data_IF_456402064314
#
_entry.id   IF_456402064314
#
_cell.length_a   1.000
_cell.length_b   1.000
_cell.length_c   1.000
_cell.angle_alpha   90.00
_cell.angle_beta   90.00
_cell.angle_gamma   90.00
#
_symmetry.space_group_name_H-M   'P 1'
#
loop_
_entity.id
_entity.type
_entity.pdbx_description
1 polymer ?
#
# COMPACT_ATOMS: atom_id res chain seq x y z
N UNK A 1 -25.18 26.28 7.22
CA UNK A 1 -25.10 25.66 8.56
C UNK A 1 -24.69 23.68 8.13
N UNK A 2 -23.29 23.85 9.00
CA UNK A 2 -22.27 22.56 8.93
C UNK A 2 -21.83 22.30 7.36
N UNK A 3 -20.89 22.68 7.04
CA UNK A 3 -19.68 21.28 6.49
C UNK A 3 -19.02 20.61 7.08
N UNK A 4 -19.75 19.46 7.47
CA UNK A 4 -19.12 18.41 8.16
C UNK A 4 -18.07 18.16 7.32
N UNK A 5 -16.51 18.23 7.42
CA UNK A 5 -14.93 17.98 7.11
C UNK A 5 -15.31 16.46 7.51
N UNK A 6 -16.21 15.83 6.98
CA UNK A 6 -15.62 13.97 7.20
C UNK A 6 -13.99 13.75 6.70
N UNK A 7 -13.39 13.73 7.07
CA UNK A 7 -12.22 13.28 7.15
C UNK A 7 -12.03 11.93 5.86
N UNK A 8 -12.04 11.73 4.54
CA UNK A 8 -12.34 10.87 3.82
C UNK A 8 -11.12 9.96 4.06
N UNK A 9 -10.30 9.88 4.92
CA UNK A 9 -9.21 8.77 5.54
C UNK A 9 -9.28 7.98 6.94
N UNK A 10 -9.57 6.99 6.40
CA UNK A 10 -9.80 6.22 7.21
C UNK A 10 -8.22 5.49 8.22
N UNK A 11 -7.84 5.10 8.87
CA UNK A 11 -6.77 4.94 9.51
C UNK A 11 -6.66 2.95 8.96
N UNK A 12 -5.77 3.02 8.38
CA UNK A 12 -5.19 1.60 7.91
C UNK A 12 -4.88 0.89 8.83
N UNK A 13 -5.14 -0.66 9.40
CA UNK A 13 -4.33 -1.33 10.36
C UNK A 13 -3.09 -2.25 9.78
N UNK A 14 -2.13 -1.87 10.40
CA UNK A 14 -1.33 -2.30 10.00
C UNK A 14 -0.68 -3.72 10.46
N UNK A 15 -0.23 -4.86 9.70
CA UNK A 15 -0.33 -5.95 10.29
C UNK A 15 1.29 -6.14 11.22
N UNK A 16 1.51 -6.80 11.98
CA UNK A 16 2.55 -6.29 12.93
C UNK A 16 4.00 -6.72 12.57
N UNK A 17 4.00 -8.28 11.56
CA UNK A 17 4.77 -9.11 10.54
C UNK A 17 4.09 -9.41 9.36
N UNK A 18 5.53 -9.52 8.52
CA UNK A 18 4.89 -10.22 6.91
C UNK A 18 4.89 -12.26 7.34
N UNK A 19 3.70 -12.30 6.45
CA UNK A 19 3.32 -13.48 6.71
C UNK A 19 2.93 -14.06 5.51
N UNK A 20 4.08 -15.38 5.21
CA UNK A 20 3.48 -15.89 3.54
C UNK A 20 2.41 -16.35 3.34
N UNK A 21 1.71 -16.64 4.20
CA UNK A 21 0.00 -17.07 4.14
C UNK A 21 -1.08 -16.20 4.38
N UNK A 22 -0.49 -14.67 5.00
CA UNK A 22 -1.65 -13.87 5.05
C UNK A 22 -2.08 -13.52 2.94
N UNK A 23 -3.47 -12.53 3.28
CA UNK A 23 -3.68 -12.03 1.90
C UNK A 23 -2.77 -11.38 1.56
N UNK A 24 -3.20 -10.96 0.27
CA UNK A 24 -2.29 -9.88 -0.72
C UNK A 24 -1.99 -8.73 -0.04
N UNK A 25 -3.52 -7.94 -0.01
CA UNK A 25 -3.78 -6.80 0.87
C UNK A 25 -2.94 -6.52 2.20
N UNK A 26 -3.03 -7.39 2.97
CA UNK A 26 -1.78 -7.47 4.32
C UNK A 26 -0.60 -7.64 4.07
N UNK A 27 -0.48 -8.30 3.01
CA UNK A 27 1.79 -8.46 2.23
C UNK A 27 1.57 -6.93 1.87
N UNK A 28 0.98 -6.19 1.09
CA UNK A 28 0.81 -5.07 0.51
C UNK A 28 1.33 -3.82 1.46
N UNK A 29 -0.27 -4.10 2.63
CA UNK A 29 -0.22 -3.03 3.82
C UNK A 29 1.68 -3.30 4.53
N UNK A 30 1.66 -4.31 4.98
CA UNK A 30 3.07 -4.43 5.67
C UNK A 30 3.94 -4.08 5.17
N UNK A 31 4.42 -4.22 3.64
CA UNK A 31 5.70 -3.99 2.89
C UNK A 31 5.67 -2.36 2.61
N UNK A 32 4.37 -1.51 2.51
CA UNK A 32 4.44 -0.11 2.65
C UNK A 32 4.68 0.83 4.02
N UNK A 33 4.21 0.00 5.12
CA UNK A 33 4.23 0.79 6.58
C UNK A 33 5.63 0.53 6.93
N UNK A 34 6.75 -0.81 6.24
CA UNK A 34 8.14 -0.86 6.47
C UNK A 34 8.75 0.41 5.69
N UNK A 35 8.38 0.62 4.13
CA UNK A 35 9.01 1.52 2.93
C UNK A 35 8.46 3.26 3.64
N UNK A 36 7.59 3.34 4.41
CA UNK A 36 6.72 4.46 4.67
C UNK A 36 5.90 5.30 3.53
N UNK A 37 6.65 5.55 2.63
CA UNK A 37 6.51 5.96 1.21
C UNK A 37 7.44 5.39 0.13
N UNK A 38 6.20 4.48 -1.00
CA UNK A 38 7.03 4.31 -1.98
C UNK A 38 5.56 4.18 -3.31
N UNK A 39 6.75 3.79 -4.74
CA UNK A 39 5.52 3.61 -5.41
C UNK A 39 5.27 1.59 -5.65
N UNK A 40 4.69 1.53 -6.71
CA UNK A 40 4.31 0.59 -6.78
C UNK A 40 5.22 -0.49 -7.41
N UNK A 41 7.00 -0.41 -7.97
CA UNK A 41 8.00 -0.80 -8.27
C UNK A 41 8.74 -0.98 -6.84
N UNK A 42 8.02 0.03 -6.27
CA UNK A 42 9.56 -0.42 -4.97
C UNK A 42 8.90 -1.15 -3.97
N UNK A 43 7.55 -1.40 -3.97
CA UNK A 43 6.49 -2.11 -3.09
C UNK A 43 6.84 -4.04 -3.43
N UNK A 44 6.86 -3.96 -5.06
CA UNK A 44 6.85 -5.10 -5.84
C UNK A 44 8.44 -5.76 -5.26
N UNK A 45 9.03 -4.51 -6.22
CA UNK A 45 10.46 -5.30 -5.60
C UNK A 45 10.59 -5.26 -3.72
N UNK A 46 9.80 -4.85 -2.70
CA UNK A 46 10.40 -5.71 -1.30
C UNK A 46 9.57 -6.63 -1.24
N UNK A 47 8.49 -6.75 -1.68
CA UNK A 47 7.74 -8.28 -2.03
C UNK A 47 8.74 -9.32 -2.65
N UNK A 48 9.33 -9.40 -3.71
CA UNK A 48 10.39 -10.13 -4.14
C UNK A 48 11.06 -10.62 -3.39
N UNK A 49 11.66 -9.83 -2.42
CA UNK A 49 12.36 -10.17 -1.16
C UNK A 49 12.10 -11.49 -0.31
N UNK A 50 10.69 -11.09 -0.38
CA UNK A 50 9.42 -12.35 0.84
C UNK A 50 8.82 -13.44 0.17
N UNK A 51 9.42 -12.90 -1.11
CA UNK A 51 8.52 -14.10 -2.31
C UNK A 51 9.51 -14.05 -3.52
N UNK A 52 10.81 -14.39 -3.66
CA UNK A 52 11.47 -15.04 -4.67
C UNK A 52 10.72 -16.08 -5.46
N UNK A 53 9.82 -16.75 -5.45
CA UNK A 53 9.42 -17.47 -6.24
C UNK A 53 8.21 -17.30 -7.06
N UNK A 54 7.64 -16.16 -6.75
CA UNK A 54 6.31 -15.19 -7.40
C UNK A 54 6.88 -14.29 -8.16
N UNK A 55 6.55 -14.53 -9.53
CA UNK A 55 7.43 -13.53 -10.71
C UNK A 55 6.79 -11.91 -9.88
N UNK A 56 7.96 -11.23 -11.21
CA UNK A 56 7.71 -9.62 -10.88
C UNK A 56 7.07 -8.96 -11.11
N UNK A 57 6.51 -9.44 -12.32
CA UNK A 57 5.02 -8.57 -12.58
C UNK A 57 3.46 -9.01 -11.80
N UNK A 58 3.57 -9.98 -11.53
CA UNK A 58 2.61 -10.81 -10.59
C UNK A 58 2.81 -9.58 -8.98
N UNK A 59 3.91 -9.40 -8.72
CA UNK A 59 3.87 -8.61 -7.47
C UNK A 59 3.22 -7.17 -7.79
N UNK A 60 3.71 -6.69 -9.19
CA UNK A 60 3.69 -5.43 -9.61
C UNK A 60 2.30 -4.79 -9.79
N UNK A 61 1.22 -6.19 -10.40
CA UNK A 61 -0.34 -6.13 -10.74
C UNK A 61 -1.24 -5.94 -9.14
N UNK A 62 -0.28 -7.14 -8.77
CA UNK A 62 -1.32 -7.17 -7.23
C UNK A 62 -0.74 -5.63 -6.11
N UNK A 63 0.14 -5.04 -6.57
CA UNK A 63 0.98 -3.90 -5.29
C UNK A 63 -0.46 -3.11 -6.15
N UNK A 64 -0.59 -2.98 -7.75
CA UNK A 64 -1.26 -1.61 -8.33
C UNK A 64 -2.80 -2.20 -7.72
N UNK A 65 -3.49 -3.41 -7.81
CA UNK A 65 -4.83 -3.33 -7.14
C UNK A 65 -5.32 -3.39 -5.74
N UNK A 66 -4.21 -3.56 -5.19
CA UNK A 66 -4.74 -3.41 -3.48
C UNK A 66 -4.17 -1.48 -3.35
N UNK A 67 -3.51 -0.83 -3.99
CA UNK A 67 -3.04 0.41 -3.70
C UNK A 67 -4.72 1.48 -4.02
N UNK A 68 -4.78 0.93 -4.93
CA UNK A 68 -6.22 1.64 -6.24
C UNK A 68 -7.33 1.30 -4.84
N UNK A 69 -7.91 -0.21 -4.41
CA UNK A 69 -8.78 -0.56 -3.62
C UNK A 69 -8.18 -0.37 -2.19
N UNK A 70 -7.12 0.35 -1.55
CA UNK A 70 -7.01 1.02 -0.76
C UNK A 70 -7.20 2.58 -0.90
N UNK A 71 -7.12 3.43 -1.96
CA UNK A 71 -7.30 4.83 -2.01
C UNK A 71 -8.58 4.92 -2.07
N UNK A 72 -9.34 4.64 -2.88
CA UNK A 72 -11.02 4.20 -2.61
C UNK A 72 -11.47 4.07 -1.49
N UNK A 73 -10.76 3.20 -0.65
CA UNK A 73 -11.41 3.30 0.98
C UNK A 73 -10.70 4.77 1.97
N UNK A 74 -9.30 5.64 1.27
CA UNK A 74 -9.20 6.82 2.10
C UNK A 74 -7.93 5.80 3.10
N UNK A 75 -8.15 4.94 2.54
CA UNK A 75 -6.56 4.30 3.80
C UNK A 75 -4.86 4.31 3.25
N UNK A 76 -4.94 5.11 1.85
CA UNK A 76 -3.64 5.28 1.46
C UNK A 76 -3.43 6.58 1.11
N UNK A 77 -2.38 7.69 1.03
CA UNK A 77 -2.17 9.24 -0.01
C UNK A 77 -2.06 8.85 -1.01
N UNK A 78 -1.68 9.22 -1.91
CA UNK A 78 -1.44 9.37 -3.08
C UNK A 78 -0.58 10.56 -3.28
N UNK A 79 0.92 10.82 -3.28
CA UNK A 79 1.93 12.35 -3.26
C UNK A 79 2.76 11.39 -4.95
N UNK A 80 2.51 13.01 -5.66
CA UNK A 80 3.48 12.98 -6.94
C UNK A 80 4.67 13.43 -6.63
N UNK A 81 5.75 12.32 -6.54
CA UNK A 81 7.37 12.89 -6.39
C UNK A 81 8.46 12.46 -7.22
N UNK A 82 9.20 13.82 -7.77
CA UNK A 82 9.64 13.31 -9.23
C UNK A 82 8.78 12.51 -10.78
N UNK A 83 7.79 13.51 -10.86
CA UNK A 83 7.11 12.74 -11.79
C UNK A 83 6.14 11.62 -11.85
N UNK A 84 6.38 10.50 -10.14
CA UNK A 84 5.95 9.40 -10.36
C UNK A 84 5.17 9.66 -8.91
N UNK A 85 3.83 8.48 -9.03
CA UNK A 85 3.08 7.95 -8.07
C UNK A 85 3.58 7.64 -6.91
N UNK A 86 3.64 8.17 -5.48
CA UNK A 86 4.37 7.91 -4.48
C UNK A 86 3.34 7.56 -3.31
N UNK A 87 2.82 6.10 -2.74
CA UNK A 87 1.52 6.04 -1.83
C UNK A 87 2.63 5.69 -0.62
N UNK A 88 1.39 6.27 0.46
CA UNK A 88 1.72 6.06 2.07
C UNK A 88 0.71 5.33 3.03
N UNK A 89 0.66 4.97 3.49
CA UNK A 89 -0.47 4.71 4.08
C UNK A 89 -1.36 5.95 5.12
N UNK A 90 -2.15 5.84 5.43
CA UNK A 90 -3.15 6.43 6.43
C UNK A 90 -2.62 5.92 7.82
N UNK A 91 -2.14 6.42 8.52
CA UNK A 91 -1.89 6.18 10.09
C UNK A 91 -3.22 7.06 10.86
N UNK A 92 -3.45 5.86 12.02
CA UNK A 92 -4.48 6.51 13.07
C UNK A 92 -3.18 7.52 14.12
#
# INVERSE_FOLDING_TARGET
>A
MNNSNQSFFSACNVPDRYAKVSCTQDKVIYTLSQLKQATVADIALKLREYEPSVNAFTHEKNAAEILDYLFARGMVKITRLNGELNYNLVSA
#
